data_IF_938571706374
#
_entry.id   IF_938571706374
#
_cell.length_a   1.000
_cell.length_b   1.000
_cell.length_c   1.000
_cell.angle_alpha   90.00
_cell.angle_beta   90.00
_cell.angle_gamma   90.00
#
_symmetry.space_group_name_H-M   'P 1'
#
loop_
_entity.id
_entity.type
_entity.pdbx_description
1 polymer ?
#
# COMPACT_ATOMS: atom_id res chain seq x y z
N UNK A 1 -15.03 7.78 11.20
CA UNK A 1 -14.09 6.63 12.32
C UNK A 1 -15.21 5.89 12.96
N UNK A 2 -15.32 4.77 12.75
CA UNK A 2 -16.20 3.81 12.87
C UNK A 2 -15.60 2.63 13.60
N UNK A 3 -15.52 2.13 14.88
CA UNK A 3 -15.62 1.23 16.08
C UNK A 3 -14.56 0.32 15.47
N UNK A 4 -13.70 0.21 14.80
CA UNK A 4 -12.61 -0.82 14.14
C UNK A 4 -13.45 -1.85 14.10
N UNK A 5 -13.83 -1.77 13.14
CA UNK A 5 -14.06 -2.58 12.08
C UNK A 5 -13.38 -2.41 10.77
N UNK A 6 -13.23 -3.51 10.34
CA UNK A 6 -12.17 -3.55 8.89
C UNK A 6 -13.43 -3.13 7.40
N UNK A 7 -12.79 -2.39 7.26
CA UNK A 7 -13.23 -2.18 5.63
C UNK A 7 -12.63 -2.55 4.77
N UNK A 8 -12.96 -3.45 3.73
CA UNK A 8 -12.65 -4.18 3.07
C UNK A 8 -12.65 -3.43 1.62
N UNK A 9 -11.56 -3.57 1.07
CA UNK A 9 -11.50 -2.80 -0.49
C UNK A 9 -9.93 -2.36 -0.74
N UNK A 10 -9.75 -1.55 -2.22
CA UNK A 10 -8.87 -1.16 -2.43
C UNK A 10 -8.78 -0.06 -2.06
N UNK A 11 -9.10 0.83 -0.24
CA UNK A 11 -8.71 2.30 -0.21
C UNK A 11 -7.28 2.28 0.61
N UNK A 12 -7.26 3.79 0.44
CA UNK A 12 -6.32 4.20 1.87
C UNK A 12 -6.50 5.42 1.81
N UNK A 13 -5.86 5.97 2.97
CA UNK A 13 -6.10 7.49 3.69
C UNK A 13 -5.00 8.10 3.54
N UNK A 14 -4.67 9.76 2.06
CA UNK A 14 -3.61 10.59 2.62
C UNK A 14 -3.81 11.20 3.28
N UNK A 15 -2.58 11.00 3.83
CA UNK A 15 -1.92 12.00 5.39
C UNK A 15 -0.93 13.40 4.29
N UNK A 16 -1.69 14.19 5.64
CA UNK A 16 -2.33 14.84 6.28
C UNK A 16 -3.77 15.36 6.55
N UNK A 17 -4.37 15.21 5.05
CA UNK A 17 -5.81 15.61 5.15
C UNK A 17 -6.57 14.73 5.78
N UNK A 18 -6.18 13.30 6.12
CA UNK A 18 -7.49 12.58 6.24
C UNK A 18 -8.23 11.62 5.30
N UNK A 19 -8.19 12.17 4.25
CA UNK A 19 -9.06 12.21 2.99
C UNK A 19 -8.55 10.01 2.48
N UNK A 20 -9.78 9.06 2.81
CA UNK A 20 -10.30 7.91 2.50
C UNK A 20 -10.44 7.92 1.21
N UNK A 21 -9.44 7.63 -0.04
CA UNK A 21 -9.83 7.42 -1.64
C UNK A 21 -9.47 6.07 -2.05
N UNK A 22 -9.83 5.77 -3.34
CA UNK A 22 -9.04 4.58 -3.97
C UNK A 22 -7.47 4.79 -3.67
N UNK A 23 -7.19 3.31 -3.55
CA UNK A 23 -5.58 3.38 -3.51
C UNK A 23 -5.12 3.92 -4.45
N UNK A 24 -5.19 3.76 -5.81
CA UNK A 24 -4.51 4.64 -7.06
C UNK A 24 -4.85 5.95 -7.22
N UNK A 25 -5.77 6.57 -6.81
CA UNK A 25 -5.47 8.06 -6.46
C UNK A 25 -4.89 8.36 -5.52
N UNK A 26 -4.34 7.81 -4.36
CA UNK A 26 -3.69 7.94 -3.43
C UNK A 26 -2.49 7.97 -3.55
N UNK A 27 -2.00 6.92 -4.52
CA UNK A 27 -0.44 6.35 -5.37
C UNK A 27 -0.44 7.89 -5.84
N UNK A 28 -1.25 8.32 -6.72
CA UNK A 28 -0.81 9.22 -7.75
C UNK A 28 -0.85 11.09 -7.48
N UNK A 29 -1.59 10.70 -5.95
CA UNK A 29 -1.44 11.81 -5.06
C UNK A 29 0.14 11.84 -4.51
N UNK A 30 0.73 10.64 -3.90
CA UNK A 30 2.00 10.65 -2.98
C UNK A 30 3.11 10.84 -4.94
N UNK A 31 2.90 10.19 -5.76
CA UNK A 31 3.85 10.31 -6.53
C UNK A 31 4.02 12.07 -7.09
N UNK A 32 2.99 12.62 -7.19
CA UNK A 32 2.91 14.21 -7.50
C UNK A 32 3.58 14.86 -6.51
N UNK A 33 3.52 14.54 -5.27
CA UNK A 33 4.44 15.04 -4.23
C UNK A 33 5.93 14.10 -3.86
N UNK A 34 6.33 13.57 -5.35
CA UNK A 34 7.66 13.07 -4.97
C UNK A 34 8.02 12.60 -3.65
N UNK A 35 6.64 11.98 -3.15
CA UNK A 35 7.27 11.50 -1.67
C UNK A 35 7.33 10.07 -1.51
N UNK A 36 9.05 9.70 -0.83
CA UNK A 36 9.07 8.12 -0.74
C UNK A 36 8.12 7.15 -0.09
N UNK A 37 7.62 6.10 -0.33
CA UNK A 37 6.42 5.43 0.49
C UNK A 37 7.17 4.40 0.85
N UNK A 38 6.63 3.29 2.34
CA UNK A 38 6.51 2.37 2.23
C UNK A 38 5.76 1.54 2.54
N UNK A 39 5.67 0.00 2.56
CA UNK A 39 5.03 -0.45 3.36
C UNK A 39 5.28 -1.49 4.85
N UNK A 40 4.01 -1.33 5.45
CA UNK A 40 3.99 -2.28 6.59
C UNK A 40 2.87 -3.30 6.43
N UNK A 41 3.69 -4.45 6.61
CA UNK A 41 2.77 -5.93 6.53
C UNK A 41 3.26 -6.58 7.16
N UNK A 42 2.07 -7.59 7.76
CA UNK A 42 1.92 -8.42 8.44
C UNK A 42 2.81 -9.94 8.36
N UNK A 43 2.70 -10.72 8.47
CA UNK A 43 2.79 -12.25 8.42
C UNK A 43 2.85 -12.81 6.51
N UNK A 44 3.49 -13.80 5.86
CA UNK A 44 3.70 -13.81 4.25
C UNK A 44 3.40 -13.15 3.81
N UNK A 45 3.95 -11.37 3.55
CA UNK A 45 3.84 -10.28 2.60
C UNK A 45 4.09 -11.41 1.02
N UNK A 46 3.84 -11.01 -0.18
CA UNK A 46 3.87 -11.30 -1.26
C UNK A 46 3.04 -12.64 -1.84
N UNK A 47 2.42 -13.40 -0.85
CA UNK A 47 1.52 -15.35 -1.27
C UNK A 47 0.59 -14.74 -2.12
N UNK A 48 0.74 -15.55 -3.34
CA UNK A 48 -0.18 -15.94 -4.22
C UNK A 48 0.51 -15.93 -5.32
N UNK A 49 -0.80 -15.87 -6.63
CA UNK A 49 -0.20 -16.61 -7.85
C UNK A 49 0.37 -14.98 -8.91
N UNK A 50 0.42 -13.81 -8.11
CA UNK A 50 0.72 -12.84 -9.41
C UNK A 50 2.01 -12.34 -8.61
N UNK A 51 2.77 -12.82 -8.57
CA UNK A 51 4.19 -12.39 -7.80
C UNK A 51 4.86 -11.13 -8.88
N UNK A 52 4.25 -11.80 -10.12
CA UNK A 52 5.36 -10.47 -10.73
C UNK A 52 4.87 -9.27 -11.10
N UNK A 53 3.16 -8.91 -11.02
CA UNK A 53 2.50 -7.69 -10.87
C UNK A 53 2.62 -7.01 -9.18
N UNK A 54 2.35 -8.38 -8.59
CA UNK A 54 2.71 -7.43 -6.97
C UNK A 54 4.26 -7.31 -6.77
N UNK A 55 5.06 -7.69 -7.03
CA UNK A 55 6.42 -6.69 -7.22
C UNK A 55 6.37 -5.83 -7.82
N UNK A 56 6.06 -5.55 -9.23
CA UNK A 56 6.35 -4.48 -10.38
C UNK A 56 5.44 -3.05 -10.01
N UNK A 57 4.12 -3.72 -9.61
CA UNK A 57 3.42 -2.07 -9.20
C UNK A 57 3.28 -1.79 -7.80
N UNK A 58 4.36 -2.45 -6.74
CA UNK A 58 4.90 -1.88 -5.29
C UNK A 58 6.38 -0.78 -5.86
N UNK A 59 6.64 -1.36 -7.20
CA UNK A 59 8.20 -0.32 -7.22
C UNK A 59 7.44 0.96 -8.37
N UNK A 60 6.66 0.86 -9.33
CA UNK A 60 5.98 1.81 -9.60
C UNK A 60 5.44 2.77 -9.03
N UNK A 61 4.72 2.89 -7.65
CA UNK A 61 4.02 3.46 -7.19
C UNK A 61 4.73 4.09 -6.02
N UNK A 62 6.06 3.98 -6.35
CA UNK A 62 7.45 4.63 -6.00
C UNK A 62 7.45 4.30 -3.92
N UNK A 63 7.24 3.31 -3.89
CA UNK A 63 7.72 2.17 -2.35
C UNK A 63 9.22 2.14 -2.44
N UNK A 64 9.58 2.43 -1.51
CA UNK A 64 11.51 2.37 -1.26
C UNK A 64 11.65 1.31 -0.35
N UNK A 65 10.80 0.66 0.76
CA UNK A 65 10.97 -0.14 1.42
C UNK A 65 9.67 -1.08 1.63
N UNK A 66 10.23 -2.05 2.10
CA UNK A 66 8.90 -2.91 3.01
C UNK A 66 8.86 -3.72 3.94
N UNK A 67 8.17 -3.43 5.49
CA UNK A 67 8.93 -3.66 6.50
C UNK A 67 7.49 -4.85 6.95
N UNK A 68 7.87 -5.79 6.77
CA UNK A 68 6.78 -7.24 7.44
C UNK A 68 7.50 -8.13 8.09
N UNK A 69 6.40 -8.89 9.05
CA UNK A 69 6.83 -9.60 9.81
C UNK A 69 7.42 -11.03 9.07
N UNK A 70 7.15 -11.71 8.13
CA UNK A 70 8.02 -12.44 7.45
C UNK A 70 7.41 -11.92 5.48
N UNK A 71 7.93 -12.22 4.59
CA UNK A 71 7.96 -12.42 2.65
C UNK A 71 8.00 -13.95 3.02
N UNK A 72 6.94 -14.33 2.13
CA UNK A 72 6.66 -15.67 1.07
C UNK A 72 8.28 -16.16 0.53
N UNK A 73 8.32 -17.35 0.30
CA UNK A 73 9.08 -18.20 -0.06
C UNK A 73 9.74 -18.34 -1.69
#
# INVERSE_FOLDING_TARGET
RENGEVVQGSLARVEPEGEVMRMWEAIEIYMQRSQPLIIVAGADYGQGSSRDWAAKGVRLAGVEVIAAEGFER
#
